data_IF_892920192615
#
_entry.id   IF_892920192615
#
_cell.length_a   1.000
_cell.length_b   1.000
_cell.length_c   1.000
_cell.angle_alpha   90.00
_cell.angle_beta   90.00
_cell.angle_gamma   90.00
#
_symmetry.space_group_name_H-M   'P 1'
#
loop_
_entity.id
_entity.type
_entity.pdbx_description
1 polymer ?
#
# COMPACT_ATOMS: atom_id res chain seq x y z
N UNK A 1 -5.74 87.04 9.88
CA UNK A 1 -6.92 86.34 10.40
C UNK A 1 -7.49 85.27 9.47
N UNK A 2 -7.29 84.19 9.64
CA UNK A 2 -6.42 83.05 10.61
C UNK A 2 -5.60 82.15 9.83
N UNK A 3 -4.02 81.90 10.40
CA UNK A 3 -2.86 80.86 10.15
C UNK A 3 -3.34 80.03 10.50
N UNK A 4 -4.62 78.93 9.71
CA UNK A 4 -4.47 77.61 10.08
C UNK A 4 -3.02 76.39 10.96
N UNK A 5 -3.42 76.47 12.40
CA UNK A 5 -2.55 75.54 13.45
C UNK A 5 -2.37 74.54 13.04
N UNK A 6 -1.10 74.01 12.48
CA UNK A 6 -0.81 72.47 11.88
C UNK A 6 -0.92 71.45 13.10
N UNK A 7 -1.99 70.51 13.01
CA UNK A 7 -1.97 69.44 14.34
C UNK A 7 -0.93 68.70 14.75
N UNK A 8 -0.73 68.88 15.89
CA UNK A 8 0.58 68.15 15.94
C UNK A 8 0.32 66.41 15.50
N UNK A 9 1.60 65.88 14.85
CA UNK A 9 1.45 64.29 14.39
C UNK A 9 1.14 63.58 15.76
N UNK A 10 0.53 63.03 15.88
CA UNK A 10 0.48 61.68 17.09
C UNK A 10 1.65 60.81 17.16
N UNK A 11 2.48 61.37 18.18
CA UNK A 11 3.69 60.78 18.07
C UNK A 11 3.32 59.46 19.13
N UNK A 12 3.79 58.41 17.86
CA UNK A 12 3.32 57.05 18.78
C UNK A 12 4.80 56.59 19.36
N UNK A 13 5.05 55.83 20.46
CA UNK A 13 6.68 55.43 20.41
C UNK A 13 7.09 54.60 20.14
N UNK A 14 8.52 54.78 19.88
CA UNK A 14 8.86 53.54 18.41
C UNK A 14 8.54 51.97 19.44
N UNK A 15 8.71 51.85 20.40
CA UNK A 15 8.90 50.92 21.05
C UNK A 15 7.34 50.06 20.72
N UNK A 16 6.03 50.89 20.17
CA UNK A 16 4.97 50.43 20.15
C UNK A 16 5.09 50.03 18.28
N UNK A 17 5.63 51.05 17.64
CA UNK A 17 5.77 50.00 16.24
C UNK A 17 6.60 49.15 15.73
N UNK A 18 7.75 48.95 16.66
CA UNK A 18 8.46 47.73 16.78
C UNK A 18 7.90 46.74 17.17
N UNK A 19 7.24 46.59 18.10
CA UNK A 19 6.06 45.47 18.35
C UNK A 19 4.90 45.00 17.72
N UNK A 20 4.24 45.91 17.28
CA UNK A 20 3.25 46.20 15.67
C UNK A 20 4.02 44.97 14.49
N UNK A 21 5.40 45.65 14.29
CA UNK A 21 5.83 45.26 13.04
C UNK A 21 6.41 43.56 13.67
N UNK A 22 6.90 43.44 14.68
CA UNK A 22 7.31 42.23 15.23
C UNK A 22 5.65 41.27 15.29
N UNK A 23 4.88 41.38 15.30
CA UNK A 23 3.51 40.80 15.89
C UNK A 23 2.81 40.60 14.24
N UNK A 24 3.35 41.35 13.46
CA UNK A 24 2.98 41.04 11.91
C UNK A 24 3.66 40.00 11.35
N UNK A 25 5.16 40.06 11.03
CA UNK A 25 5.89 39.32 10.90
C UNK A 25 5.83 37.79 11.08
N UNK A 26 5.14 38.03 12.82
CA UNK A 26 5.37 36.24 13.32
C UNK A 26 3.65 35.54 13.21
N UNK A 27 2.69 36.55 12.51
CA UNK A 27 1.23 36.39 11.87
C UNK A 27 1.58 35.74 10.18
N UNK A 28 2.37 36.64 9.60
CA UNK A 28 2.77 36.26 8.55
C UNK A 28 3.70 34.45 8.27
N UNK A 29 4.65 34.65 9.56
CA UNK A 29 5.77 33.46 9.36
C UNK A 29 4.47 31.79 9.81
N UNK A 30 3.37 32.56 10.95
CA UNK A 30 2.19 31.67 11.41
C UNK A 30 1.61 31.29 9.69
N UNK A 31 0.97 31.87 9.85
CA UNK A 31 0.38 31.51 7.82
C UNK A 31 1.38 30.64 7.27
N UNK A 32 2.82 31.33 6.45
CA UNK A 32 3.31 30.51 5.95
C UNK A 32 3.40 28.90 6.34
N UNK A 33 3.64 28.83 7.87
CA UNK A 33 4.01 27.41 8.15
C UNK A 33 2.38 26.43 8.28
N UNK A 34 1.84 26.98 8.49
CA UNK A 34 0.32 26.55 8.42
C UNK A 34 0.33 25.88 7.34
N UNK A 35 0.17 27.06 5.63
CA UNK A 35 0.16 26.89 4.49
C UNK A 35 0.62 25.55 3.93
N UNK A 36 2.27 25.57 4.48
CA UNK A 36 3.25 24.29 4.36
C UNK A 36 2.57 23.31 5.06
N UNK A 37 2.10 23.05 5.80
CA UNK A 37 1.84 21.96 6.66
C UNK A 37 0.78 21.22 5.85
N UNK A 38 -0.71 22.16 5.15
CA UNK A 38 -1.59 21.61 4.39
C UNK A 38 -1.14 21.41 3.17
N UNK A 39 -0.22 21.86 2.75
CA UNK A 39 0.42 21.38 1.16
C UNK A 39 0.88 19.61 1.76
N UNK A 40 1.73 19.88 2.99
CA UNK A 40 2.32 18.38 2.87
C UNK A 40 1.35 17.30 3.30
N UNK A 41 0.23 17.66 3.62
CA UNK A 41 -0.92 17.00 4.12
C UNK A 41 -1.90 16.33 2.95
N UNK A 42 -1.72 17.71 1.86
CA UNK A 42 -2.65 17.20 0.85
C UNK A 42 -1.26 16.26 -0.36
N UNK A 43 0.01 16.22 0.03
CA UNK A 43 0.74 15.07 -0.63
C UNK A 43 0.83 14.39 -0.40
N UNK A 44 0.56 14.22 0.90
CA UNK A 44 0.67 13.06 1.87
C UNK A 44 -0.76 12.03 2.27
N UNK A 45 -1.05 12.52 1.39
CA UNK A 45 -2.79 11.68 1.03
C UNK A 45 -2.10 10.22 0.28
N UNK A 46 -1.69 9.37 1.03
CA UNK A 46 -1.48 8.35 0.77
C UNK A 46 -2.24 7.98 -0.96
N UNK A 47 -2.09 8.23 -1.79
CA UNK A 47 -2.60 7.91 -2.99
C UNK A 47 -3.76 6.65 -2.83
N UNK A 48 -4.21 6.33 -2.51
CA UNK A 48 -5.49 5.23 -2.46
C UNK A 48 -5.74 5.26 -3.95
N UNK A 49 -5.18 4.95 -5.25
CA UNK A 49 -6.08 4.29 -6.18
C UNK A 49 -7.31 4.82 -5.85
N UNK A 50 -7.95 5.05 -6.90
CA UNK A 50 -9.14 4.86 -7.18
C UNK A 50 -9.71 3.75 -7.65
N UNK A 51 -11.06 2.82 -7.35
CA UNK A 51 -11.18 1.44 -7.77
C UNK A 51 -11.04 1.36 -9.30
N UNK A 52 -11.35 2.21 -9.99
CA UNK A 52 -11.81 2.35 -10.78
C UNK A 52 -10.06 2.06 -11.80
N UNK A 53 -9.16 2.82 -11.20
CA UNK A 53 -7.56 2.52 -11.60
C UNK A 53 -7.46 1.15 -11.49
N UNK A 54 -7.49 0.81 -10.73
CA UNK A 54 -7.48 -0.57 -10.35
C UNK A 54 -7.80 -1.48 -11.24
N UNK A 55 -9.09 -1.64 -11.65
CA UNK A 55 -9.79 -2.08 -12.45
C UNK A 55 -8.97 -2.10 -13.82
N UNK A 56 -8.75 -0.54 -14.11
CA UNK A 56 -8.29 -0.36 -15.66
C UNK A 56 -6.93 -1.24 -15.22
N UNK A 57 -5.73 -1.32 -14.35
CA UNK A 57 -4.55 -1.65 -14.18
C UNK A 57 -5.09 -3.40 -14.58
N UNK A 58 -5.66 -3.35 -14.14
CA UNK A 58 -5.92 -5.55 -14.27
C UNK A 58 -6.44 -5.69 -15.31
N UNK A 59 -7.26 -5.12 -15.95
CA UNK A 59 -7.63 -5.25 -17.20
C UNK A 59 -6.56 -5.21 -18.64
N UNK A 60 -6.05 -4.02 -18.38
CA UNK A 60 -4.91 -3.80 -19.55
C UNK A 60 -3.46 -4.63 -19.08
N UNK A 61 -3.06 -5.37 -18.06
CA UNK A 61 -2.24 -6.38 -17.32
C UNK A 61 -3.28 -7.97 -18.27
N UNK A 62 -4.13 -8.14 -18.49
CA UNK A 62 -5.19 -9.33 -18.76
C UNK A 62 -4.34 -9.56 -20.08
N UNK A 63 -4.79 -7.83 -20.94
CA UNK A 63 -5.05 -7.66 -22.27
C UNK A 63 -3.58 -8.09 -22.84
N UNK A 64 -2.47 -7.60 -21.95
CA UNK A 64 -1.06 -7.61 -22.49
C UNK A 64 -0.52 -9.30 -22.34
N UNK A 65 -1.14 -9.66 -21.29
CA UNK A 65 -0.85 -11.09 -21.22
C UNK A 65 -1.56 -11.90 -22.48
N UNK A 66 -2.87 -11.37 -22.57
CA UNK A 66 -3.09 -12.65 -23.98
C UNK A 66 -2.47 -12.11 -25.37
N UNK A 67 -2.34 -10.97 -25.75
CA UNK A 67 -1.33 -10.18 -26.77
C UNK A 67 -0.37 -10.96 -26.91
N UNK A 68 0.71 -10.74 -25.81
CA UNK A 68 1.57 -11.65 -26.09
C UNK A 68 2.19 -13.08 -26.34
N UNK A 69 0.76 -13.54 -25.37
CA UNK A 69 0.54 -15.04 -25.91
C UNK A 69 0.48 -15.10 -27.70
N UNK A 70 -0.64 -14.36 -27.75
CA UNK A 70 -1.03 -14.27 -29.42
C UNK A 70 -0.11 -14.51 -29.91
N UNK A 71 0.79 -13.42 -30.10
CA UNK A 71 1.81 -12.98 -30.59
C UNK A 71 3.77 -14.09 -30.28
N UNK A 72 3.51 -14.69 -29.16
CA UNK A 72 4.60 -15.90 -28.91
C UNK A 72 4.05 -17.22 -29.88
N UNK A 73 2.53 -17.46 -29.61
CA UNK A 73 2.19 -18.68 -30.63
C UNK A 73 3.02 -18.43 -32.17
N UNK A 74 2.61 -17.34 -32.53
CA UNK A 74 2.85 -17.52 -34.44
C UNK A 74 4.06 -16.82 -34.60
N UNK A 75 5.05 -16.97 -33.35
CA UNK A 75 6.65 -17.19 -33.65
C UNK A 75 7.60 -18.55 -33.14
N UNK A 76 7.08 -19.52 -32.74
CA UNK A 76 7.90 -20.93 -32.49
C UNK A 76 7.70 -20.77 -30.88
N UNK A 77 7.68 -22.68 -30.86
CA UNK A 77 7.85 -23.34 -29.29
C UNK A 77 8.83 -22.98 -28.32
N UNK A 78 8.74 -21.83 -28.42
CA UNK A 78 9.72 -21.21 -26.72
C UNK A 78 8.73 -21.58 -25.92
N UNK A 79 8.81 -22.33 -24.75
CA UNK A 79 7.72 -22.00 -23.52
C UNK A 79 8.05 -20.45 -22.57
N UNK A 80 6.84 -20.38 -22.90
CA UNK A 80 6.07 -18.98 -22.10
C UNK A 80 6.12 -19.11 -20.71
N UNK A 81 6.83 -19.63 -20.28
CA UNK A 81 7.10 -19.43 -18.81
C UNK A 81 6.10 -18.84 -18.11
N UNK A 82 5.18 -19.79 -17.56
CA UNK A 82 3.80 -18.71 -17.45
C UNK A 82 4.53 -18.22 -15.65
N UNK A 83 4.28 -17.15 -15.83
CA UNK A 83 4.43 -15.77 -14.90
C UNK A 83 4.51 -16.42 -13.33
N UNK A 84 5.96 -16.56 -12.85
CA UNK A 84 5.77 -17.27 -11.40
C UNK A 84 4.91 -16.02 -10.47
N UNK A 85 3.79 -16.70 -10.58
CA UNK A 85 2.86 -16.22 -9.37
C UNK A 85 3.31 -16.08 -7.99
N UNK A 86 3.46 -14.74 -7.56
CA UNK A 86 4.22 -14.41 -5.96
C UNK A 86 3.37 -14.97 -4.93
N UNK A 87 2.21 -15.06 -5.30
CA UNK A 87 1.43 -15.57 -3.76
C UNK A 87 0.38 -16.54 -4.56
N UNK A 88 0.71 -17.28 -3.54
CA UNK A 88 0.09 -18.63 -2.90
C UNK A 88 -1.00 -18.51 -1.71
N UNK A 89 -2.26 -18.84 -2.18
CA UNK A 89 -3.23 -19.42 -1.11
C UNK A 89 -3.35 -20.73 -0.69
N UNK A 90 -3.00 -20.65 0.28
CA UNK A 90 -2.65 -21.59 1.35
C UNK A 90 -3.72 -22.50 2.26
N UNK A 91 -4.48 -23.58 2.03
CA UNK A 91 -6.09 -23.76 3.27
C UNK A 91 -5.11 -25.24 3.69
N UNK A 92 -5.29 -24.87 5.09
CA UNK A 92 -5.15 -26.25 5.96
C UNK A 92 -6.86 -27.37 5.40
N UNK A 93 -6.52 -28.29 5.04
CA UNK A 93 -7.58 -29.83 5.47
C UNK A 93 -7.11 -30.71 6.29
N UNK A 94 -6.13 -30.80 6.89
CA UNK A 94 -6.08 -31.80 8.46
C UNK A 94 -6.42 -31.54 9.30
N UNK A 95 -6.99 -32.53 10.01
CA UNK A 95 -7.84 -32.53 11.37
C UNK A 95 -6.75 -31.85 12.41
N UNK A 96 -6.97 -32.07 13.89
CA UNK A 96 -5.98 -32.40 15.02
C UNK A 96 -5.22 -33.45 15.48
N UNK A 97 -5.84 -34.59 14.99
CA UNK A 97 -5.41 -35.97 15.14
C UNK A 97 -3.88 -36.28 14.48
N UNK A 98 -2.92 -36.66 15.07
CA UNK A 98 -1.86 -37.42 14.89
C UNK A 98 -0.74 -36.57 13.68
N UNK A 99 -1.03 -35.37 14.00
CA UNK A 99 0.59 -34.73 13.58
C UNK A 99 1.75 -34.82 14.42
N UNK A 100 3.13 -34.94 13.61
CA UNK A 100 3.86 -35.12 14.12
C UNK A 100 4.07 -33.30 15.10
N UNK A 101 5.03 -33.49 16.16
CA UNK A 101 4.96 -32.03 16.83
C UNK A 101 5.62 -31.22 15.84
N UNK A 102 6.67 -30.98 14.55
CA UNK A 102 7.72 -30.21 14.18
C UNK A 102 6.70 -29.75 13.10
N UNK A 103 5.39 -30.83 12.66
CA UNK A 103 4.90 -30.40 11.33
C UNK A 103 3.75 -29.56 12.38
N UNK A 104 3.20 -29.82 13.31
CA UNK A 104 2.14 -28.33 14.04
C UNK A 104 2.54 -27.42 14.17
N UNK A 105 4.09 -27.42 14.54
CA UNK A 105 4.65 -25.52 14.52
C UNK A 105 4.61 -24.99 13.59
N UNK A 106 5.00 -25.64 12.23
CA UNK A 106 4.92 -24.88 10.69
C UNK A 106 4.08 -24.54 10.59
N UNK A 107 2.60 -25.76 10.50
CA UNK A 107 1.46 -24.83 10.26
C UNK A 107 1.18 -23.67 11.31
N UNK A 108 1.22 -23.66 12.49
CA UNK A 108 1.14 -22.69 13.68
C UNK A 108 2.23 -21.56 12.96
N UNK A 109 3.34 -21.29 12.12
CA UNK A 109 4.30 -20.54 11.76
C UNK A 109 3.53 -19.94 10.39
N UNK A 110 2.99 -20.42 10.11
CA UNK A 110 1.93 -20.05 8.68
C UNK A 110 0.59 -19.36 9.27
N UNK A 111 0.45 -19.16 10.65
CA UNK A 111 -0.99 -18.82 11.14
C UNK A 111 -1.94 -19.72 11.03
N UNK A 112 -1.76 -21.44 10.59
CA UNK A 112 -3.11 -22.33 10.19
C UNK A 112 -3.38 -23.08 11.91
N UNK A 113 -4.31 -22.60 12.12
CA UNK A 113 -4.26 -22.84 13.76
C UNK A 113 -5.94 -23.70 13.44
N UNK A 114 -6.97 -23.22 12.65
CA UNK A 114 -7.97 -24.04 12.85
C UNK A 114 -8.18 -24.50 10.77
N UNK A 115 -8.52 -25.67 11.28
CA UNK A 115 -9.53 -26.57 10.47
C UNK A 115 -9.77 -25.72 9.13
N UNK A 116 -9.50 -25.75 7.98
CA UNK A 116 -10.23 -24.66 6.80
C UNK A 116 -10.46 -22.92 6.98
N UNK A 117 -8.75 -23.40 7.57
CA UNK A 117 -8.61 -21.30 7.72
C UNK A 117 -7.56 -21.43 6.57
N UNK A 118 -7.53 -20.35 5.90
CA UNK A 118 -6.88 -19.81 5.16
C UNK A 118 -5.55 -18.91 4.65
N UNK A 119 -4.22 -19.00 4.72
CA UNK A 119 -3.87 -17.61 4.75
C UNK A 119 -2.86 -17.36 3.14
N UNK A 120 -2.92 -15.96 2.95
CA UNK A 120 -1.72 -16.02 1.75
C UNK A 120 -0.73 -15.73 1.85
N UNK A 121 0.12 -16.35 1.25
CA UNK A 121 1.47 -16.77 1.58
C UNK A 121 2.32 -15.76 0.20
N UNK A 122 3.30 -15.18 0.46
CA UNK A 122 4.20 -14.76 -0.63
C UNK A 122 5.18 -16.17 -0.60
N UNK A 123 5.26 -16.20 -2.16
CA UNK A 123 6.05 -17.66 -2.69
C UNK A 123 7.72 -16.90 -2.51
N UNK A 124 8.11 -17.46 -1.59
CA UNK A 124 9.41 -17.63 -1.47
C UNK A 124 10.15 -18.61 -1.67
N UNK A 125 11.65 -19.16 -1.51
CA UNK A 125 12.30 -20.74 -1.49
C UNK A 125 11.82 -21.20 -0.08
N UNK A 126 12.05 -20.54 0.95
CA UNK A 126 11.91 -20.60 2.44
C UNK A 126 10.37 -21.25 2.51
N UNK A 127 9.46 -20.27 1.82
CA UNK A 127 7.72 -20.76 2.15
C UNK A 127 7.51 -22.23 1.47
N UNK A 128 8.44 -22.51 0.27
CA UNK A 128 8.35 -23.50 -0.11
C UNK A 128 8.26 -24.52 0.27
N UNK A 129 9.88 -24.73 0.79
CA UNK A 129 10.40 -25.59 1.52
C UNK A 129 9.64 -26.19 3.05
N UNK A 130 8.64 -24.93 3.77
CA UNK A 130 7.64 -25.17 4.73
C UNK A 130 6.84 -26.18 4.30
N UNK A 131 6.11 -25.51 2.87
CA UNK A 131 4.76 -25.88 2.54
C UNK A 131 5.15 -27.59 1.77
N UNK A 132 6.23 -28.10 1.01
CA UNK A 132 6.51 -29.70 1.00
C UNK A 132 6.86 -30.02 2.51
N UNK A 133 7.28 -29.55 3.23
CA UNK A 133 6.99 -30.23 4.79
C UNK A 133 5.69 -30.56 5.17
N UNK A 134 4.60 -29.70 4.72
CA UNK A 134 3.38 -29.86 5.77
C UNK A 134 2.23 -30.23 4.45
N UNK A 135 2.61 -30.48 3.08
CA UNK A 135 2.17 -30.86 2.06
C UNK A 135 0.84 -31.55 2.50
N UNK A 136 0.84 -33.00 3.28
CA UNK A 136 -0.46 -34.00 3.33
C UNK A 136 -1.18 -33.03 3.91
N UNK A 137 -1.19 -32.36 4.76
CA UNK A 137 -2.25 -31.45 5.77
C UNK A 137 -2.81 -29.72 4.89
N UNK A 138 -2.53 -29.49 4.01
CA UNK A 138 -2.35 -28.47 3.35
C UNK A 138 -2.46 -28.54 1.68
N UNK A 139 -3.89 -27.84 1.48
CA UNK A 139 -3.72 -27.94 0.12
C UNK A 139 -3.00 -26.04 -0.51
N UNK A 140 -2.57 -26.22 -1.36
CA UNK A 140 -1.87 -24.74 -1.75
C UNK A 140 -1.89 -24.49 -3.61
N UNK A 141 -1.61 -23.34 -3.78
CA UNK A 141 -1.70 -23.20 -5.16
C UNK A 141 -2.21 -21.16 -5.15
N UNK A 142 -2.18 -21.22 -6.72
CA UNK A 142 -2.91 -19.68 -7.37
C UNK A 142 -4.28 -19.87 -6.95
N UNK A 143 -4.55 -18.67 -6.08
CA UNK A 143 -5.85 -18.38 -5.66
C UNK A 143 -7.14 -18.39 -7.15
N UNK A 144 -6.03 -17.94 -8.02
CA UNK A 144 -7.19 -18.07 -9.07
C UNK A 144 -7.52 -19.42 -9.76
N UNK A 145 -6.12 -20.14 -9.74
CA UNK A 145 -6.65 -21.72 -10.24
C UNK A 145 -7.42 -22.58 -9.39
N UNK A 146 -7.32 -22.59 -8.06
CA UNK A 146 -7.91 -23.00 -7.01
C UNK A 146 -9.71 -22.53 -6.82
N UNK A 147 -9.89 -21.29 -7.67
CA UNK A 147 -11.46 -20.90 -7.71
C UNK A 147 -11.82 -21.76 -8.67
N UNK A 148 -11.41 -22.33 -10.14
CA UNK A 148 -11.71 -23.02 -11.22
C UNK A 148 -12.04 -24.43 -11.20
N UNK A 149 -11.14 -25.09 -9.94
CA UNK A 149 -11.10 -26.55 -9.75
C UNK A 149 -12.17 -26.88 -8.56
N UNK A 150 -12.78 -25.69 -7.51
CA UNK A 150 -13.82 -26.45 -7.01
C UNK A 150 -15.41 -26.44 -7.54
#
# INVERSE_FOLDING_TARGET
MADEVPQPLNYIPEVILKKRKNNEEWAIRRKLQLEQKVRKLKSDSFVIKKPEQFVREYRDKEMDLVQMKQRGKRRVKGALTTSDSKLLFVIRIGGKSDMHPRTRKALYSLRLRKIFSGVFVKANERTVEILQKVEPFVTYGHWASMALYA
#
